data_IF_725157960698
#
_entry.id   IF_725157960698
#
_cell.length_a   1.000
_cell.length_b   1.000
_cell.length_c   1.000
_cell.angle_alpha   90.00
_cell.angle_beta   90.00
_cell.angle_gamma   90.00
#
_symmetry.space_group_name_H-M   'P 1'
#
loop_
_entity.id
_entity.type
_entity.pdbx_description
1 polymer ?
#
# COMPACT_ATOMS: atom_id res chain seq x y z
N UNK A 1 28.58 10.11 19.70
CA UNK A 1 28.65 9.55 18.13
C UNK A 1 27.33 8.73 18.71
N UNK A 2 26.71 8.84 18.06
CA UNK A 2 25.87 7.13 17.80
C UNK A 2 26.81 6.16 17.20
N UNK A 3 27.42 4.94 17.73
CA UNK A 3 27.70 3.67 17.33
C UNK A 3 26.98 3.04 16.94
N UNK A 4 26.74 2.69 15.38
CA UNK A 4 26.30 1.60 14.30
C UNK A 4 26.75 0.24 15.34
N UNK A 5 25.78 -0.12 15.92
CA UNK A 5 25.45 -2.00 15.99
C UNK A 5 25.95 -2.88 14.85
N UNK A 6 27.20 -3.28 14.97
CA UNK A 6 27.66 -4.47 14.09
C UNK A 6 26.90 -5.50 13.65
N UNK A 7 25.84 -5.79 13.21
CA UNK A 7 24.90 -6.29 12.70
C UNK A 7 25.75 -7.69 12.63
N UNK A 8 26.89 -7.87 12.10
CA UNK A 8 27.58 -9.24 11.84
C UNK A 8 28.05 -9.86 12.85
N UNK A 9 28.07 -8.87 14.03
CA UNK A 9 28.78 -9.46 15.14
C UNK A 9 27.59 -10.24 16.16
N UNK A 10 26.55 -9.50 15.88
CA UNK A 10 24.93 -10.39 16.46
C UNK A 10 24.64 -11.87 15.93
N UNK A 11 25.18 -11.50 14.30
CA UNK A 11 24.43 -12.70 13.88
C UNK A 11 25.66 -14.00 14.10
N UNK A 12 25.37 -14.87 15.62
CA UNK A 12 26.19 -15.99 15.96
C UNK A 12 25.18 -17.58 14.76
N UNK A 13 25.83 -18.77 14.92
CA UNK A 13 25.12 -19.75 14.69
C UNK A 13 25.01 -20.51 13.03
N UNK A 14 24.44 -21.41 13.10
CA UNK A 14 23.72 -21.64 11.93
C UNK A 14 22.75 -20.85 10.79
N UNK A 15 22.34 -20.96 9.68
CA UNK A 15 21.52 -20.23 9.35
C UNK A 15 19.62 -20.11 9.80
N UNK A 16 19.81 -21.18 10.37
CA UNK A 16 18.11 -21.24 11.13
C UNK A 16 18.21 -20.25 12.33
N UNK A 17 19.66 -20.26 12.88
CA UNK A 17 19.47 -19.26 14.00
C UNK A 17 19.75 -18.10 13.75
N UNK A 18 20.52 -17.78 12.47
CA UNK A 18 20.78 -16.47 12.13
C UNK A 18 19.31 -15.81 11.96
N UNK A 19 18.64 -16.33 11.46
CA UNK A 19 17.17 -16.27 10.61
C UNK A 19 16.16 -16.24 11.87
N UNK A 20 16.02 -16.83 12.98
CA UNK A 20 15.92 -16.48 14.41
C UNK A 20 16.09 -14.96 14.68
N UNK A 21 17.38 -14.83 14.84
CA UNK A 21 17.70 -13.33 15.46
C UNK A 21 17.24 -12.70 14.77
N UNK A 22 17.46 -12.48 13.55
CA UNK A 22 16.63 -11.18 12.55
C UNK A 22 16.01 -11.29 12.41
N UNK A 23 14.67 -12.06 12.66
CA UNK A 23 13.48 -12.32 12.65
C UNK A 23 12.73 -12.03 14.11
N UNK A 24 13.52 -12.06 15.08
CA UNK A 24 13.44 -11.49 16.74
C UNK A 24 13.29 -10.00 16.85
N UNK A 25 14.75 -9.18 16.18
CA UNK A 25 15.15 -8.25 15.60
C UNK A 25 14.23 -7.32 15.39
N UNK A 26 14.08 -7.94 13.89
CA UNK A 26 12.67 -7.00 12.79
C UNK A 26 11.52 -7.38 13.74
N UNK A 27 11.02 -7.98 14.41
CA UNK A 27 10.18 -7.82 15.27
C UNK A 27 9.59 -7.00 16.17
N UNK A 28 10.67 -6.66 17.14
CA UNK A 28 10.59 -5.65 17.65
C UNK A 28 10.92 -3.94 17.59
N UNK A 29 11.68 -4.17 16.33
CA UNK A 29 11.84 -3.09 15.80
C UNK A 29 10.63 -2.37 14.77
N UNK A 30 9.50 -3.46 14.48
CA UNK A 30 8.04 -3.57 13.86
C UNK A 30 7.33 -2.65 15.00
N UNK A 31 7.32 -3.94 16.29
CA UNK A 31 6.62 -3.01 17.46
C UNK A 31 7.18 -1.72 18.10
N UNK A 32 8.08 -1.05 17.69
CA UNK A 32 8.18 0.28 17.95
C UNK A 32 8.01 1.44 17.39
N UNK A 33 8.26 0.81 15.85
CA UNK A 33 7.90 1.82 14.25
C UNK A 33 5.78 1.79 14.53
N UNK A 34 4.90 0.40 14.87
CA UNK A 34 3.62 0.48 15.34
C UNK A 34 3.36 1.37 16.59
N UNK A 35 4.11 1.53 17.15
CA UNK A 35 3.87 2.02 19.04
C UNK A 35 3.91 3.46 18.42
N UNK A 36 5.24 4.20 17.59
CA UNK A 36 5.49 5.62 17.98
C UNK A 36 5.26 5.89 16.29
N UNK A 37 4.51 6.62 16.22
CA UNK A 37 4.06 7.21 14.87
C UNK A 37 5.28 8.68 14.48
N UNK A 38 6.15 9.25 15.53
CA UNK A 38 6.84 10.14 15.48
C UNK A 38 8.28 9.53 15.22
N UNK A 39 8.39 8.73 15.97
CA UNK A 39 9.94 7.83 15.46
C UNK A 39 9.51 7.18 14.13
N UNK A 40 8.37 6.18 13.93
CA UNK A 40 8.05 5.94 12.24
C UNK A 40 8.57 6.77 10.90
N UNK A 41 7.71 8.68 11.45
CA UNK A 41 8.30 9.30 10.33
C UNK A 41 9.81 9.51 10.23
N UNK A 42 10.53 9.17 11.69
CA UNK A 42 12.08 9.96 11.03
C UNK A 42 12.73 8.43 10.72
N UNK A 43 12.46 7.83 10.54
CA UNK A 43 13.19 6.00 9.81
C UNK A 43 12.57 6.26 8.90
N UNK A 44 13.89 6.17 7.71
CA UNK A 44 13.62 5.53 6.37
C UNK A 44 13.14 4.22 6.09
N UNK A 45 13.78 3.49 7.11
CA UNK A 45 13.36 1.78 6.20
C UNK A 45 11.85 1.54 7.39
N UNK A 46 11.05 0.20 6.57
CA UNK A 46 9.67 0.23 7.38
C UNK A 46 9.84 -1.00 7.01
N UNK A 47 9.46 -1.68 8.49
CA UNK A 47 9.70 -3.09 8.83
C UNK A 47 8.08 -3.30 8.64
N UNK A 48 7.57 -4.78 7.83
CA UNK A 48 6.59 -5.47 7.84
C UNK A 48 7.01 -7.03 8.07
N UNK A 49 5.98 -7.48 8.67
CA UNK A 49 5.63 -8.91 8.39
C UNK A 49 5.56 -9.45 6.96
N UNK A 50 5.87 -10.50 6.97
CA UNK A 50 5.56 -11.19 5.39
C UNK A 50 4.23 -11.53 5.28
N UNK A 51 3.14 -11.04 4.28
CA UNK A 51 2.03 -11.30 4.49
C UNK A 51 1.54 -10.28 4.65
N UNK A 52 1.97 -9.17 5.84
CA UNK A 52 1.39 -7.95 6.47
C UNK A 52 -0.09 -7.36 5.40
N UNK A 53 0.64 -7.01 4.21
CA UNK A 53 -0.14 -5.65 2.95
C UNK A 53 -1.69 -6.58 2.89
N UNK A 54 -1.28 -8.33 2.67
CA UNK A 54 -2.59 -8.66 2.36
C UNK A 54 -3.43 -8.96 3.07
N UNK A 55 -2.74 -9.10 4.25
CA UNK A 55 -3.79 -9.67 5.43
C UNK A 55 -4.52 -8.16 5.65
N UNK A 56 -3.66 -6.93 5.85
CA UNK A 56 -4.53 -6.13 5.69
C UNK A 56 -5.28 -5.63 5.08
N UNK A 57 -5.36 -5.43 3.12
CA UNK A 57 -5.91 -5.53 2.53
C UNK A 57 -7.34 -6.18 2.69
N UNK A 58 -7.52 -7.66 2.83
CA UNK A 58 -8.78 -8.76 3.19
C UNK A 58 -9.33 -8.18 4.45
N UNK A 59 -8.69 -7.94 5.20
CA UNK A 59 -9.43 -7.04 6.67
C UNK A 59 -10.29 -5.81 5.93
N UNK A 60 -9.59 -5.16 5.27
CA UNK A 60 -10.76 -4.05 4.62
C UNK A 60 -11.24 -4.63 3.60
N UNK A 61 -11.28 -5.58 3.17
CA UNK A 61 -12.60 -5.88 2.56
C UNK A 61 -13.40 -6.61 3.30
N UNK A 62 -12.98 -7.40 3.87
CA UNK A 62 -13.86 -8.35 4.98
C UNK A 62 -14.71 -7.25 6.20
N UNK A 63 -13.96 -5.83 6.64
CA UNK A 63 -14.73 -5.25 7.68
C UNK A 63 -15.43 -4.24 6.52
N UNK A 64 -15.61 -4.20 5.48
CA UNK A 64 -16.59 -3.01 4.64
C UNK A 64 -17.70 -3.29 4.79
N UNK A 65 -18.75 -2.00 5.31
CA UNK A 65 -20.14 -2.86 5.70
C UNK A 65 -20.81 -1.87 4.23
N UNK A 66 -20.30 -1.93 3.15
CA UNK A 66 -20.59 -1.22 1.97
C UNK A 66 -20.54 0.72 2.09
N UNK A 67 -20.50 1.17 0.70
CA UNK A 67 -20.64 2.29 0.61
C UNK A 67 -21.52 3.20 1.12
N UNK A 68 -20.55 4.69 0.99
CA UNK A 68 -21.68 5.79 1.55
C UNK A 68 -22.55 5.86 1.31
N UNK A 69 -23.99 6.28 1.39
CA UNK A 69 -25.46 6.71 0.89
C UNK A 69 -25.03 7.32 -0.47
N UNK A 70 -24.25 8.64 -0.91
CA UNK A 70 -24.35 9.12 -1.71
C UNK A 70 -23.54 8.26 -3.05
N UNK A 71 -22.34 7.21 -2.76
CA UNK A 71 -22.03 6.36 -3.12
C UNK A 71 -22.71 5.53 -3.93
N UNK A 72 -23.54 5.15 -2.94
CA UNK A 72 -24.96 4.08 -2.91
C UNK A 72 -25.90 4.64 -3.99
N UNK A 73 -26.14 5.78 -4.10
CA UNK A 73 -27.31 6.34 -5.18
C UNK A 73 -26.50 6.54 -6.06
N UNK A 74 -25.35 7.22 -5.98
CA UNK A 74 -24.67 6.61 -7.45
C UNK A 74 -24.69 5.58 -8.18
N UNK A 75 -24.18 4.67 -7.71
CA UNK A 75 -24.20 3.38 -8.59
C UNK A 75 -25.66 2.81 -8.69
N UNK A 76 -26.54 2.94 -7.67
CA UNK A 76 -28.24 2.52 -8.19
C UNK A 76 -28.54 3.45 -9.14
N UNK A 77 -28.45 4.71 -9.41
CA UNK A 77 -29.11 5.55 -10.93
C UNK A 77 -28.25 5.18 -11.56
N UNK A 78 -26.69 4.72 -11.58
CA UNK A 78 -26.00 4.11 -13.24
C UNK A 78 -26.17 2.81 -13.02
N UNK A 79 -27.10 2.34 -12.48
CA UNK A 79 -27.43 0.59 -12.36
C UNK A 79 -27.21 -0.03 -13.88
N UNK A 80 -28.18 0.45 -14.78
CA UNK A 80 -27.65 0.14 -15.82
C UNK A 80 -26.35 0.27 -16.96
N UNK A 81 -25.63 0.91 -16.84
CA UNK A 81 -24.10 1.41 -17.35
C UNK A 81 -23.45 0.22 -17.02
N UNK A 82 -23.37 0.17 -15.90
CA UNK A 82 -22.21 -0.70 -14.87
C UNK A 82 -22.34 -2.19 -15.36
N UNK A 83 -23.90 -2.58 -15.43
CA UNK A 83 -23.92 -3.94 -15.86
C UNK A 83 -24.22 -4.53 -17.10
N UNK A 84 -24.45 -3.22 -17.98
CA UNK A 84 -24.04 -3.24 -18.99
C UNK A 84 -22.28 -3.67 -20.25
N UNK A 85 -21.83 -2.89 -19.71
CA UNK A 85 -20.03 -2.77 -19.90
C UNK A 85 -20.00 -2.30 -18.64
N UNK A 86 -19.68 -3.25 -17.38
CA UNK A 86 -18.78 -2.91 -16.25
C UNK A 86 -17.44 -2.40 -16.30
N UNK A 87 -16.54 -2.38 -17.65
CA UNK A 87 -15.05 -1.71 -17.68
C UNK A 87 -15.64 -0.09 -18.30
N UNK A 88 -16.18 0.17 -18.97
CA UNK A 88 -16.81 1.33 -18.99
C UNK A 88 -17.28 2.13 -17.88
N UNK A 89 -17.45 1.39 -16.80
CA UNK A 89 -17.98 2.60 -15.88
C UNK A 89 -16.46 2.74 -14.82
N UNK A 90 -15.51 1.96 -15.18
CA UNK A 90 -14.26 2.22 -14.12
C UNK A 90 -13.39 2.74 -15.12
N UNK A 91 -13.30 2.96 -16.55
CA UNK A 91 -12.89 3.86 -17.23
C UNK A 91 -12.89 5.22 -16.72
N UNK A 92 -11.64 5.84 -16.36
CA UNK A 92 -11.46 7.35 -16.30
C UNK A 92 -11.94 7.87 -17.75
N UNK A 93 -12.99 9.21 -17.49
CA UNK A 93 -12.96 9.63 -18.59
C UNK A 93 -11.74 10.26 -19.23
N UNK A 94 -11.13 10.43 -20.53
CA UNK A 94 -10.13 10.27 -20.94
C UNK A 94 -10.05 11.65 -20.30
N UNK A 95 -9.00 12.04 -20.01
CA UNK A 95 -8.47 13.39 -19.71
C UNK A 95 -8.53 14.21 -21.06
N UNK A 96 -9.01 15.21 -21.32
CA UNK A 96 -9.67 16.04 -22.46
C UNK A 96 -8.46 16.67 -23.15
N UNK A 97 -7.82 16.69 -22.45
CA UNK A 97 -6.54 17.04 -22.78
C UNK A 97 -5.15 16.66 -23.19
N UNK A 98 -5.04 15.18 -23.32
CA UNK A 98 -4.10 14.04 -23.58
C UNK A 98 -3.49 14.84 -25.66
N UNK A 99 -3.99 15.20 -26.02
CA UNK A 99 -3.79 15.73 -27.75
C UNK A 99 -2.42 16.03 -27.77
N UNK A 100 -2.18 16.67 -26.63
CA UNK A 100 -0.65 17.38 -27.01
C UNK A 100 0.77 16.73 -25.99
N UNK A 101 0.52 15.97 -25.00
CA UNK A 101 1.51 15.62 -23.92
C UNK A 101 1.98 14.03 -25.06
N UNK A 102 3.63 14.08 -24.75
CA UNK A 102 4.25 12.77 -25.38
C UNK A 102 3.62 11.41 -24.85
N UNK A 103 3.87 10.60 -25.55
CA UNK A 103 3.43 9.15 -25.07
C UNK A 103 3.90 8.64 -23.79
N UNK A 104 5.77 9.18 -23.42
CA UNK A 104 6.13 8.52 -22.10
C UNK A 104 5.50 10.10 -21.03
N UNK A 105 4.74 11.04 -21.21
CA UNK A 105 4.46 11.18 -20.22
C UNK A 105 2.83 10.95 -19.85
N UNK A 106 1.98 10.36 -20.96
CA UNK A 106 1.02 9.78 -20.39
C UNK A 106 1.06 8.46 -19.83
N UNK A 107 1.91 7.78 -19.90
CA UNK A 107 2.48 6.72 -19.22
C UNK A 107 2.79 6.79 -17.86
N UNK A 108 3.67 8.00 -17.43
CA UNK A 108 4.26 8.07 -16.25
C UNK A 108 2.31 8.91 -15.33
N UNK A 109 1.63 9.72 -15.77
CA UNK A 109 0.86 10.56 -15.71
C UNK A 109 -0.44 8.89 -15.15
N UNK A 110 -0.50 8.34 -16.06
CA UNK A 110 -1.64 6.73 -15.45
C UNK A 110 -0.90 5.81 -14.57
N UNK A 111 0.89 5.69 -14.43
CA UNK A 111 1.38 4.94 -13.22
C UNK A 111 0.66 5.91 -11.86
N UNK A 112 1.28 7.10 -11.81
CA UNK A 112 1.15 8.05 -10.60
C UNK A 112 -0.16 8.36 -10.43
N UNK A 113 -1.77 7.64 -11.24
CA UNK A 113 -2.86 8.11 -11.12
C UNK A 113 -3.26 6.47 -10.28
N UNK A 114 -2.56 5.30 -10.53
CA UNK A 114 -2.65 3.86 -10.65
C UNK A 114 -2.62 3.76 -8.45
N UNK A 115 -1.20 4.61 -8.60
CA UNK A 115 -0.77 4.15 -7.27
C UNK A 115 -0.89 5.59 -6.25
N UNK A 116 -1.76 6.21 -6.25
CA UNK A 116 -2.99 7.22 -5.64
C UNK A 116 -3.72 6.32 -4.55
N UNK A 117 -3.61 5.87 -3.38
CA UNK A 117 -4.35 5.72 -2.78
C UNK A 117 -5.25 6.23 -1.96
N UNK A 118 -5.42 7.28 -2.30
CA UNK A 118 -6.23 9.06 -1.81
C UNK A 118 -7.61 9.11 -2.91
N UNK A 119 -7.93 8.05 -3.52
CA UNK A 119 -9.58 8.52 -4.23
C UNK A 119 -10.18 6.90 -4.29
#
# INVERSE_FOLDING_TARGET
MVTSPNVQAILSGDANQKAAIINHILGEIHSVLAGDEDISKLVRYKVKERGENDRTRLGKILDFVGPDEDTLHLLSTKISAWTTDPAAFWMRPVPCFLGQIAAPAQIVGCYIQSKRDDA
#
